data_IF_970592537236
#
_entry.id   IF_970592537236
#
_cell.length_a   1.000
_cell.length_b   1.000
_cell.length_c   1.000
_cell.angle_alpha   90.00
_cell.angle_beta   90.00
_cell.angle_gamma   90.00
#
_symmetry.space_group_name_H-M   'P 1'
#
loop_
_entity.id
_entity.type
_entity.pdbx_description
1 polymer ?
#
# COMPACT_ATOMS: atom_id res chain seq x y z
N UNK A 1 -11.05 1.31 5.10
CA UNK A 1 -11.78 2.33 5.51
C UNK A 1 -13.21 2.47 5.88
N UNK A 2 -13.63 1.31 5.90
CA UNK A 2 -15.03 1.08 6.15
C UNK A 2 -16.53 2.10 5.11
N UNK A 3 -15.69 1.91 4.01
CA UNK A 3 -16.48 2.68 3.35
C UNK A 3 -18.09 2.11 3.05
N UNK A 4 -19.52 2.12 2.74
CA UNK A 4 -20.50 1.79 2.86
C UNK A 4 -20.27 1.23 1.24
N UNK A 5 -20.07 1.63 0.19
CA UNK A 5 -19.77 1.68 -0.90
C UNK A 5 -17.80 1.58 -1.90
N UNK A 6 -17.62 0.43 -2.14
CA UNK A 6 -15.96 0.59 -2.92
C UNK A 6 -16.53 0.45 -4.69
N UNK A 7 -15.33 0.72 -4.79
CA UNK A 7 -15.18 0.34 -6.44
C UNK A 7 -14.65 -0.54 -7.07
N UNK A 8 -13.21 -0.92 -6.32
CA UNK A 8 -12.28 -2.08 -6.43
C UNK A 8 -11.99 -2.77 -5.22
N UNK A 9 -11.45 -3.76 -4.81
CA UNK A 9 -11.19 -4.72 -4.07
C UNK A 9 -9.08 -4.38 -3.80
N UNK A 10 -8.47 -3.83 -3.10
CA UNK A 10 -7.10 -4.04 -2.76
C UNK A 10 -6.62 -4.47 -1.98
N UNK A 11 -5.74 -5.78 -2.23
CA UNK A 11 -5.36 -6.27 -1.27
C UNK A 11 -3.94 -6.16 -1.02
N UNK A 12 -3.38 -6.41 -0.31
CA UNK A 12 -1.66 -6.67 0.08
C UNK A 12 -1.20 -7.89 0.82
N UNK A 13 -0.86 -8.77 0.11
CA UNK A 13 -0.24 -9.70 0.24
C UNK A 13 0.87 -10.39 0.09
N UNK A 14 2.08 -10.91 1.20
CA UNK A 14 3.39 -11.41 1.01
C UNK A 14 2.97 -12.83 1.02
N UNK A 15 3.59 -13.26 -0.74
CA UNK A 15 3.19 -14.66 -1.08
C UNK A 15 4.13 -15.74 -0.31
N UNK A 16 3.88 -16.47 -0.27
CA UNK A 16 5.00 -17.93 0.35
C UNK A 16 5.35 -18.16 -1.06
N UNK A 17 3.95 -19.04 -1.78
CA UNK A 17 4.48 -19.42 -3.30
C UNK A 17 3.96 -18.87 -4.03
N UNK A 18 4.24 -17.83 -5.09
CA UNK A 18 3.67 -16.99 -5.40
C UNK A 18 2.58 -17.69 -7.38
N UNK A 19 3.24 -18.55 -7.93
CA UNK A 19 2.79 -19.50 -8.58
C UNK A 19 0.99 -19.94 -7.62
N UNK A 20 1.64 -20.55 -7.28
CA UNK A 20 0.12 -20.82 -6.27
C UNK A 20 -1.11 -20.04 -6.02
N UNK A 21 -0.44 -19.00 -5.86
CA UNK A 21 -1.75 -17.77 -5.50
C UNK A 21 -1.81 -17.08 -7.02
N UNK A 22 -0.93 -17.20 -8.12
CA UNK A 22 -1.34 -16.90 -9.23
C UNK A 22 -2.30 -17.49 -9.76
N UNK A 23 -1.95 -18.80 -9.89
CA UNK A 23 -2.99 -19.81 -10.43
C UNK A 23 -4.58 -19.51 -9.60
N UNK A 24 -4.88 -19.32 -8.28
CA UNK A 24 -6.09 -19.13 -7.70
C UNK A 24 -6.69 -17.94 -8.33
N UNK A 25 -5.78 -16.87 -8.66
CA UNK A 25 -6.34 -15.46 -9.04
C UNK A 25 -6.71 -15.82 -10.67
N UNK A 26 -6.01 -16.82 -11.36
CA UNK A 26 -6.55 -17.16 -12.49
C UNK A 26 -8.12 -17.56 -12.53
N UNK A 27 -8.38 -18.28 -11.62
CA UNK A 27 -9.61 -19.09 -11.32
C UNK A 27 -10.70 -18.16 -10.75
N UNK A 28 -10.09 -16.79 -9.80
CA UNK A 28 -11.35 -16.15 -9.59
C UNK A 28 -11.80 -15.07 -10.75
N UNK A 29 -10.84 -15.23 -11.71
CA UNK A 29 -12.07 -14.26 -12.97
C UNK A 29 -10.48 -13.63 -13.92
N UNK A 30 -11.68 -12.75 -15.49
CA UNK A 30 -10.42 -12.26 -16.07
C UNK A 30 -9.14 -11.65 -15.53
N UNK A 31 -7.66 -12.16 -15.58
CA UNK A 31 -6.68 -11.87 -15.29
C UNK A 31 -6.30 -10.97 -16.44
N UNK A 32 -6.10 -9.49 -15.70
CA UNK A 32 -6.41 -8.12 -17.02
C UNK A 32 -4.62 -8.13 -16.79
N UNK A 33 -3.99 -8.20 -15.90
CA UNK A 33 -2.35 -8.08 -15.53
C UNK A 33 -1.85 -9.21 -14.42
N UNK A 34 -0.72 -9.72 -14.67
CA UNK A 34 0.41 -10.04 -13.86
C UNK A 34 1.87 -9.59 -14.02
N UNK A 35 2.10 -8.66 -13.26
CA UNK A 35 3.36 -8.22 -12.91
C UNK A 35 4.23 -8.30 -11.41
N UNK A 36 5.52 -8.28 -11.62
CA UNK A 36 6.21 -8.50 -10.18
C UNK A 36 5.44 -7.58 -8.49
N UNK A 37 4.84 -6.67 -9.08
CA UNK A 37 4.29 -6.12 -7.82
C UNK A 37 3.23 -5.68 -7.73
N UNK A 38 2.25 -6.36 -8.97
CA UNK A 38 0.78 -6.53 -8.69
C UNK A 38 0.36 -7.14 -9.81
N UNK A 39 -0.84 -7.79 -9.39
CA UNK A 39 -1.70 -8.41 -10.18
C UNK A 39 -3.31 -7.75 -10.22
N UNK A 40 -3.79 -7.62 -11.51
CA UNK A 40 -5.16 -7.60 -12.02
C UNK A 40 -6.44 -8.42 -11.89
N UNK A 41 -6.99 -8.91 -11.50
CA UNK A 41 -7.99 -9.53 -11.89
C UNK A 41 -9.65 -9.15 -11.67
N UNK A 42 -9.98 -8.72 -12.74
CA UNK A 42 -11.41 -8.52 -12.98
C UNK A 42 -12.69 -9.65 -12.69
N UNK A 43 -13.25 -9.50 -11.91
CA UNK A 43 -14.24 -10.12 -11.52
C UNK A 43 -15.59 -9.41 -12.32
N UNK A 44 -17.01 -10.31 -11.72
CA UNK A 44 -18.19 -9.96 -12.64
C UNK A 44 -18.28 -8.14 -12.79
N UNK A 45 -18.78 -7.88 -11.25
CA UNK A 45 -18.70 -6.94 -11.12
C UNK A 45 -17.53 -5.59 -10.59
N UNK A 46 -16.57 -6.08 -9.90
CA UNK A 46 -15.85 -5.87 -9.06
C UNK A 46 -14.45 -5.93 -9.55
N UNK A 47 -12.92 -5.12 -9.53
CA UNK A 47 -12.17 -5.49 -10.18
C UNK A 47 -11.10 -5.67 -8.48
N UNK A 48 -10.52 -7.04 -8.43
CA UNK A 48 -9.31 -6.99 -7.40
C UNK A 48 -7.79 -7.02 -7.97
N UNK A 49 -7.30 -5.97 -7.27
CA UNK A 49 -6.41 -5.80 -7.13
C UNK A 49 -4.76 -6.22 -5.99
N UNK A 50 -3.90 -7.44 -6.39
CA UNK A 50 -3.05 -7.93 -5.31
C UNK A 50 -2.03 -7.26 -5.60
N UNK A 51 -1.20 -6.75 -4.44
CA UNK A 51 0.00 -6.33 -4.81
C UNK A 51 0.78 -7.12 -3.51
N UNK A 52 2.14 -7.29 -4.24
CA UNK A 52 2.54 -8.01 -3.29
C UNK A 52 3.92 -7.52 -2.97
N UNK A 53 3.72 -7.84 -1.97
CA UNK A 53 4.86 -6.98 -0.50
C UNK A 53 6.17 -8.42 -0.06
N UNK A 54 6.72 -7.60 0.25
CA UNK A 54 7.82 -8.85 1.20
C UNK A 54 7.62 -7.71 2.67
N UNK A 55 8.24 -8.53 3.64
CA UNK A 55 8.26 -8.02 5.05
C UNK A 55 8.48 -6.87 5.57
N UNK A 56 10.01 -6.42 4.72
CA UNK A 56 10.17 -5.10 5.00
C UNK A 56 9.21 -4.00 3.86
N UNK A 57 8.63 -4.39 2.91
CA UNK A 57 7.66 -3.61 2.29
C UNK A 57 6.40 -3.64 3.01
N UNK A 58 5.70 -4.38 3.05
CA UNK A 58 4.12 -4.59 3.49
C UNK A 58 3.39 -3.39 4.90
N UNK A 59 4.20 -3.02 5.72
CA UNK A 59 3.78 -2.20 6.28
C UNK A 59 3.69 -0.60 5.42
N UNK A 60 4.44 -0.45 4.97
CA UNK A 60 4.55 1.03 3.79
C UNK A 60 3.15 0.59 3.13
N UNK A 61 2.95 0.13 2.02
CA UNK A 61 2.65 -0.55 1.14
C UNK A 61 1.16 -0.44 1.57
N UNK A 62 0.45 -1.35 3.06
CA UNK A 62 -0.32 -1.14 3.37
C UNK A 62 -1.28 0.01 3.82
N UNK A 63 0.20 0.82 4.35
CA UNK A 63 -0.26 2.16 4.53
C UNK A 63 -0.83 2.85 3.21
N UNK A 64 -0.30 2.99 2.48
CA UNK A 64 -0.37 3.58 0.66
C UNK A 64 -1.88 3.19 0.28
N UNK A 65 -1.79 1.74 0.42
CA UNK A 65 -3.48 1.00 -0.71
C UNK A 65 -4.71 1.50 0.72
N UNK A 66 -4.40 1.23 2.31
CA UNK A 66 -5.55 2.01 2.93
C UNK A 66 -6.19 3.37 2.39
N UNK A 67 -4.43 4.05 2.03
CA UNK A 67 -5.03 5.30 1.71
C UNK A 67 -5.74 6.30 3.00
N UNK A 68 -6.08 7.12 2.80
CA UNK A 68 -6.50 7.37 1.23
C UNK A 68 -5.98 8.28 0.54
N UNK A 69 -6.12 8.83 -0.61
CA UNK A 69 -5.17 9.48 -1.37
C UNK A 69 -5.19 10.76 -0.95
N UNK A 70 -6.01 11.53 0.47
CA UNK A 70 -6.05 12.69 0.67
C UNK A 70 -4.88 12.89 1.49
N UNK A 71 -4.53 11.21 2.68
CA UNK A 71 -3.67 11.14 3.53
C UNK A 71 -2.54 10.89 3.00
N UNK A 72 -2.53 9.80 1.79
CA UNK A 72 -1.04 10.17 1.06
C UNK A 72 -0.58 11.22 1.01
N UNK A 73 -1.21 11.98 -0.17
CA UNK A 73 -0.52 13.09 -0.15
C UNK A 73 -0.42 13.87 0.98
N UNK A 74 -0.97 13.88 1.75
CA UNK A 74 -0.81 14.51 3.02
C UNK A 74 0.80 14.06 3.37
N UNK A 75 0.95 12.87 3.80
CA UNK A 75 2.19 12.32 4.47
C UNK A 75 2.83 12.37 3.01
N UNK A 76 3.04 12.15 2.78
CA UNK A 76 4.16 12.54 1.27
C UNK A 76 4.84 13.94 1.27
N UNK A 77 3.36 14.83 1.61
CA UNK A 77 3.94 16.15 1.51
C UNK A 77 4.63 16.95 2.87
N UNK A 78 4.05 16.52 4.06
CA UNK A 78 5.32 16.41 5.39
C UNK A 78 6.57 15.95 4.74
N UNK A 79 6.33 14.77 4.48
CA UNK A 79 8.02 14.34 3.89
C UNK A 79 8.78 15.55 2.73
N UNK A 80 8.16 15.64 1.89
CA UNK A 80 8.78 16.64 1.46
C UNK A 80 8.87 17.73 1.82
N UNK A 81 8.50 18.10 2.27
CA UNK A 81 8.63 19.57 3.35
C UNK A 81 9.76 19.57 4.25
N UNK A 82 10.23 18.24 4.69
CA UNK A 82 11.45 18.10 5.03
C UNK A 82 12.78 17.42 4.15
N UNK A 83 12.50 17.48 2.94
CA UNK A 83 13.45 17.17 1.81
C UNK A 83 13.10 15.66 2.11
N UNK A 84 12.41 15.15 2.35
CA UNK A 84 12.84 13.39 2.90
C UNK A 84 11.39 12.77 1.81
N UNK A 85 11.22 11.64 1.27
CA UNK A 85 10.42 10.87 0.46
C UNK A 85 10.08 9.63 1.10
N UNK A 86 8.62 9.61 1.21
CA UNK A 86 7.72 8.33 1.42
C UNK A 86 7.74 7.85 0.24
N UNK A 87 8.47 6.37 -0.06
CA UNK A 87 8.16 5.58 -1.06
C UNK A 87 6.83 4.65 -1.47
N UNK A 88 6.18 5.33 -2.63
CA UNK A 88 5.51 4.57 -2.83
C UNK A 88 4.84 3.03 -3.55
N UNK A 89 6.78 2.74 -3.42
CA UNK A 89 7.12 1.56 -3.52
C UNK A 89 6.63 0.16 -2.49
N UNK A 90 6.40 1.10 -1.59
CA UNK A 90 6.29 0.15 -0.42
C UNK A 90 7.57 0.32 0.71
N UNK A 91 8.68 1.11 0.03
CA UNK A 91 10.07 0.86 0.64
C UNK A 91 10.48 1.34 1.91
N UNK A 92 9.59 2.24 2.56
CA UNK A 92 9.12 3.35 3.95
C UNK A 92 9.60 5.01 3.29
N UNK A 93 9.87 5.35 4.29
CA UNK A 93 10.25 6.81 4.32
C UNK A 93 11.46 7.14 4.49
N UNK A 94 11.99 7.74 3.66
CA UNK A 94 13.20 8.48 3.34
C UNK A 94 14.22 9.56 3.46
N UNK A 95 15.20 9.71 4.35
CA UNK A 95 15.47 11.15 4.85
C UNK A 95 15.83 11.93 3.39
N UNK A 96 16.56 13.44 3.23
CA UNK A 96 17.46 13.43 2.30
C UNK A 96 18.90 13.30 1.64
N UNK A 97 19.20 12.24 2.60
CA UNK A 97 20.72 11.76 2.52
C UNK A 97 20.56 10.35 1.88
N UNK A 98 18.85 9.61 1.61
CA UNK A 98 18.73 8.90 0.68
C UNK A 98 18.45 7.17 1.87
N UNK A 99 18.77 8.11 3.27
CA UNK A 99 18.68 6.92 4.44
C UNK A 99 17.10 6.35 4.62
N UNK A 100 16.56 5.46 4.77
CA UNK A 100 15.57 5.03 5.11
C UNK A 100 15.34 5.03 7.09
N UNK A 101 13.90 6.01 7.22
CA UNK A 101 14.29 6.24 8.61
C UNK A 101 12.55 5.70 9.47
N UNK A 102 12.22 5.26 8.61
CA UNK A 102 10.37 4.80 8.95
C UNK A 102 10.06 3.76 8.22
N UNK A 103 8.94 2.73 8.16
CA UNK A 103 8.23 2.64 7.63
C UNK A 103 8.07 0.89 8.01
N UNK A 104 8.70 0.33 9.07
CA UNK A 104 8.80 -1.20 9.93
C UNK A 104 7.18 -1.07 10.44
N UNK A 105 6.41 0.10 10.76
CA UNK A 105 4.91 0.36 11.34
C UNK A 105 4.38 1.14 10.31
N UNK A 106 3.02 1.41 10.12
CA UNK A 106 2.03 2.38 9.88
C UNK A 106 2.54 3.69 10.63
N UNK A 107 2.39 3.31 11.96
CA UNK A 107 2.62 4.23 13.30
C UNK A 107 4.21 4.74 13.63
N UNK A 108 5.06 3.90 12.91
CA UNK A 108 6.46 4.85 12.74
C UNK A 108 6.55 5.57 11.38
N UNK A 109 5.71 5.45 10.85
CA UNK A 109 5.97 6.43 9.75
C UNK A 109 5.28 7.96 9.90
N UNK A 110 3.84 8.14 10.57
CA UNK A 110 3.27 8.99 11.00
C UNK A 110 3.73 9.58 12.22
N UNK A 111 5.04 9.12 12.90
CA UNK A 111 5.52 9.55 14.34
C UNK A 111 7.19 9.88 13.81
N UNK A 112 7.71 9.66 12.72
CA UNK A 112 8.24 10.26 11.72
C UNK A 112 8.54 11.61 11.14
N UNK A 113 7.31 11.46 11.15
CA UNK A 113 6.15 13.23 9.82
C UNK A 113 6.21 14.15 11.18
N UNK A 114 6.28 13.46 12.34
CA UNK A 114 5.82 14.13 13.52
C UNK A 114 4.27 14.74 13.56
N UNK A 115 3.07 13.93 13.22
CA UNK A 115 1.98 13.91 13.14
C UNK A 115 1.30 12.85 13.97
N UNK A 116 0.28 12.76 14.51
CA UNK A 116 -0.56 11.42 15.41
C UNK A 116 -0.93 10.15 14.44
N UNK A 117 -0.70 8.84 14.27
CA UNK A 117 -1.54 7.94 13.91
C UNK A 117 -2.67 8.23 13.77
N UNK A 118 -3.55 8.08 12.49
CA UNK A 118 -4.95 8.05 12.42
C UNK A 118 -5.26 6.61 12.25
N UNK A 119 -6.23 5.67 12.56
CA UNK A 119 -7.06 4.38 12.33
C UNK A 119 -7.48 4.60 10.73
N UNK A 120 -7.70 3.84 10.14
CA UNK A 120 -8.24 3.43 8.74
C UNK A 120 -9.46 4.25 8.43
N UNK A 121 -10.20 4.18 9.38
CA UNK A 121 -11.39 5.36 8.81
C UNK A 121 -11.14 6.77 9.14
N UNK A 122 -10.64 7.22 9.92
CA UNK A 122 -10.07 8.61 10.12
C UNK A 122 -9.09 9.61 9.31
N UNK A 123 -8.73 8.72 7.78
CA UNK A 123 -7.74 9.07 7.18
C UNK A 123 -8.44 9.62 6.03
N UNK A 124 -9.69 10.37 6.12
CA UNK A 124 -10.40 10.72 5.16
C UNK A 124 -10.70 9.82 4.17
#
# INVERSE_FOLDING_TARGET
RRKPFVNDIDMVLIPEDREAVDQVLMQLGKLKMSGPKIARVKMESITLDVYYATPETWATLLLIRTGSMENNIRLAGLAKKRGWRLKASGDGLFNGRGQRVAGDSEESIYTALGVPWQKPWERG
#
